data_IF_675673606464
#
_entry.id   IF_675673606464
#
_cell.length_a   1.000
_cell.length_b   1.000
_cell.length_c   1.000
_cell.angle_alpha   90.00
_cell.angle_beta   90.00
_cell.angle_gamma   90.00
#
_symmetry.space_group_name_H-M   'P 1'
#
loop_
_entity.id
_entity.type
_entity.pdbx_description
1 polymer ?
#
# COMPACT_ATOMS: atom_id res chain seq x y z
N UNK A 1 -36.86 62.65 -4.70
CA UNK A 1 -37.05 60.95 -4.32
C UNK A 1 -36.58 60.23 -4.06
N UNK A 2 -37.39 59.82 -2.62
CA UNK A 2 -36.94 58.71 -2.01
C UNK A 2 -35.47 57.57 -1.88
N UNK A 3 -34.69 57.32 -1.37
CA UNK A 3 -34.05 56.27 -0.52
C UNK A 3 -33.70 56.10 0.82
N UNK A 4 -34.19 55.85 1.48
CA UNK A 4 -34.47 55.12 3.13
C UNK A 4 -32.76 54.55 3.48
N UNK A 5 -32.08 55.18 4.22
CA UNK A 5 -30.87 54.62 4.47
C UNK A 5 -31.82 54.43 6.30
N UNK A 6 -31.44 52.83 6.28
CA UNK A 6 -31.31 51.89 7.37
C UNK A 6 -30.25 52.16 8.61
N UNK A 7 -30.61 52.17 10.37
CA UNK A 7 -30.09 52.32 11.25
C UNK A 7 -29.29 50.93 11.48
N UNK A 8 -28.16 50.65 12.41
CA UNK A 8 -27.46 49.34 12.89
C UNK A 8 -27.83 48.87 14.05
N UNK A 9 -28.84 47.68 13.78
CA UNK A 9 -28.98 46.83 15.39
C UNK A 9 -28.06 46.60 16.06
N UNK A 10 -28.17 46.89 17.41
CA UNK A 10 -27.27 46.33 18.20
C UNK A 10 -27.19 44.27 18.32
N UNK A 11 -26.38 44.19 18.79
CA UNK A 11 -26.08 42.77 18.91
C UNK A 11 -26.15 42.35 19.89
N UNK A 12 -27.16 41.60 20.93
CA UNK A 12 -27.38 41.13 22.37
C UNK A 12 -26.00 40.00 22.53
N UNK A 13 -24.91 40.27 23.80
CA UNK A 13 -24.27 39.32 24.08
C UNK A 13 -25.29 38.65 25.22
N UNK A 14 -25.51 37.29 24.44
CA UNK A 14 -26.12 36.41 25.61
C UNK A 14 -24.87 35.25 26.35
N UNK A 15 -25.17 35.95 27.62
CA UNK A 15 -24.49 34.76 28.70
C UNK A 15 -25.33 33.52 29.01
N UNK A 16 -24.69 32.58 28.39
CA UNK A 16 -25.14 31.50 28.61
C UNK A 16 -23.63 30.44 30.01
N UNK A 17 -24.66 30.36 31.16
CA UNK A 17 -23.53 29.87 32.48
C UNK A 17 -23.74 28.18 32.37
N UNK A 18 -23.10 27.63 31.75
CA UNK A 18 -23.07 26.09 31.59
C UNK A 18 -22.34 25.51 32.81
N UNK A 19 -23.29 24.70 33.67
CA UNK A 19 -22.92 24.13 35.43
C UNK A 19 -22.01 23.01 35.05
N UNK A 20 -20.75 23.14 35.92
CA UNK A 20 -20.37 21.77 36.58
C UNK A 20 -21.16 20.47 36.35
N UNK A 21 -20.24 19.68 35.65
CA UNK A 21 -20.74 18.12 35.63
C UNK A 21 -19.28 17.59 36.43
N UNK A 22 -19.02 17.09 37.58
CA UNK A 22 -18.41 16.74 37.77
C UNK A 22 -18.36 14.59 37.83
N UNK A 23 -17.78 14.19 36.66
CA UNK A 23 -18.06 12.84 36.95
C UNK A 23 -16.75 11.96 37.16
N UNK A 24 -16.98 11.27 38.53
CA UNK A 24 -16.58 10.46 39.16
C UNK A 24 -16.13 8.98 38.52
N UNK A 25 -14.33 8.96 38.72
CA UNK A 25 -13.23 7.95 38.35
C UNK A 25 -13.71 6.97 39.82
N UNK A 26 -14.23 6.12 39.94
CA UNK A 26 -14.20 4.96 40.98
C UNK A 26 -12.63 4.39 40.84
N UNK A 27 -12.06 5.24 41.75
CA UNK A 27 -10.48 4.39 42.35
C UNK A 27 -11.06 3.00 42.78
N UNK A 28 -10.97 1.91 42.61
CA UNK A 28 -10.73 0.89 42.83
C UNK A 28 -9.21 0.41 43.12
N UNK A 29 -9.14 0.81 45.24
CA UNK A 29 -8.13 0.60 46.13
C UNK A 29 -8.31 -0.28 46.51
N UNK A 30 -7.35 -1.43 46.46
CA UNK A 30 -7.78 -3.10 47.45
C UNK A 30 -5.68 -2.79 47.93
N UNK A 31 -5.82 -3.21 49.18
CA UNK A 31 -4.60 -3.10 49.78
C UNK A 31 -3.94 -4.68 50.29
N UNK A 32 -2.23 -4.83 49.77
CA UNK A 32 -1.62 -5.42 51.05
C UNK A 32 -1.54 -7.22 51.28
N UNK A 33 -0.99 -8.07 50.65
CA UNK A 33 -0.08 -8.48 51.49
C UNK A 33 1.28 -8.25 50.81
N UNK A 34 2.23 -8.37 51.83
CA UNK A 34 3.86 -8.70 52.07
C UNK A 34 3.79 -10.34 52.37
N UNK A 35 5.02 -10.22 52.01
CA UNK A 35 6.05 -10.87 52.05
C UNK A 35 7.33 -11.36 51.61
N UNK A 36 8.41 -10.87 52.03
CA UNK A 36 9.94 -10.90 51.67
C UNK A 36 10.26 -11.90 50.53
N UNK A 37 11.15 -11.90 50.33
CA UNK A 37 12.74 -12.13 50.09
C UNK A 37 13.45 -11.76 48.87
N UNK A 38 14.84 -11.41 49.59
CA UNK A 38 16.36 -11.78 48.95
C UNK A 38 16.31 -10.58 47.84
N UNK A 39 17.24 -9.59 48.11
CA UNK A 39 17.91 -8.76 46.92
C UNK A 39 18.98 -9.90 46.08
N UNK A 40 18.86 -9.76 44.96
CA UNK A 40 19.67 -10.09 43.90
C UNK A 40 20.27 -8.39 43.50
N UNK A 41 21.54 -8.71 43.61
CA UNK A 41 22.08 -7.20 43.03
C UNK A 41 22.34 -7.52 41.34
N UNK A 42 21.88 -6.16 40.57
CA UNK A 42 23.24 -6.34 39.90
C UNK A 42 22.86 -7.02 38.29
N UNK A 43 22.09 -6.82 37.81
CA UNK A 43 21.86 -6.73 35.98
C UNK A 43 20.61 -5.67 35.66
N UNK A 44 20.74 -4.58 36.03
CA UNK A 44 20.07 -3.41 35.46
C UNK A 44 20.89 -3.31 34.03
N UNK A 45 20.46 -4.50 33.03
CA UNK A 45 20.35 -4.40 31.49
C UNK A 45 20.11 -2.73 31.52
N UNK A 46 21.00 -2.20 31.21
CA UNK A 46 20.48 -0.53 30.22
C UNK A 46 19.36 -0.62 29.05
N UNK A 47 18.36 -0.97 29.20
CA UNK A 47 17.39 -0.60 28.51
C UNK A 47 17.87 0.80 27.75
N UNK A 48 18.73 0.65 26.71
CA UNK A 48 18.57 2.26 25.82
C UNK A 48 17.25 2.25 25.22
N UNK A 49 16.85 3.44 26.05
CA UNK A 49 15.49 3.92 25.33
C UNK A 49 15.35 3.56 23.42
N UNK A 50 15.00 3.42 23.13
CA UNK A 50 14.44 3.08 21.87
C UNK A 50 14.21 4.46 21.26
N UNK A 51 14.73 5.26 20.98
CA UNK A 51 14.42 6.79 20.37
C UNK A 51 12.98 6.45 19.89
N UNK A 52 11.87 7.16 20.22
CA UNK A 52 10.77 7.21 19.99
C UNK A 52 9.93 8.85 19.98
N UNK A 53 10.55 9.20 19.21
CA UNK A 53 10.43 10.69 19.27
C UNK A 53 8.98 11.03 19.50
N UNK A 54 8.11 11.66 20.45
CA UNK A 54 6.92 12.06 20.68
C UNK A 54 6.16 12.60 19.79
N UNK A 55 4.71 12.07 18.78
CA UNK A 55 4.38 12.72 18.01
C UNK A 55 4.11 14.31 18.36
N UNK A 56 4.32 15.03 17.57
CA UNK A 56 4.19 16.72 18.16
C UNK A 56 2.98 17.05 17.20
N UNK A 57 1.96 16.47 16.85
CA UNK A 57 1.15 17.19 15.96
C UNK A 57 -0.27 16.57 15.78
N UNK A 58 -0.42 15.08 16.34
CA UNK A 58 -1.47 14.52 16.33
C UNK A 58 -2.02 14.32 14.76
N UNK A 59 -3.56 15.46 14.79
CA UNK A 59 -3.93 15.02 13.85
C UNK A 59 -3.78 16.43 12.51
N UNK A 60 -2.86 17.25 13.23
CA UNK A 60 -2.12 17.63 12.01
C UNK A 60 -1.49 17.77 11.03
N UNK A 61 -1.34 16.36 11.36
CA UNK A 61 -0.43 15.65 10.28
C UNK A 61 -1.09 14.95 9.18
N UNK A 62 -2.45 15.04 9.03
CA UNK A 62 -3.54 14.76 8.00
C UNK A 62 -3.82 15.60 7.08
N UNK A 63 -3.21 16.84 7.27
CA UNK A 63 -3.39 18.21 6.48
C UNK A 63 -2.14 18.36 6.33
N UNK A 64 -2.10 19.10 4.89
CA UNK A 64 -0.57 19.68 4.83
C UNK A 64 -0.20 21.47 5.05
N UNK A 65 0.63 21.72 5.54
CA UNK A 65 1.40 22.87 6.23
C UNK A 65 0.43 24.04 5.60
N UNK A 66 -0.38 24.88 6.53
CA UNK A 66 -1.30 25.82 6.57
C UNK A 66 -0.85 26.68 5.71
N UNK A 67 0.63 27.22 4.89
CA UNK A 67 1.04 28.11 3.92
C UNK A 67 0.40 27.49 2.67
N UNK A 68 0.23 25.69 2.50
CA UNK A 68 -0.01 25.73 1.05
C UNK A 68 -1.63 26.03 0.96
N UNK A 69 -2.36 26.05 1.52
CA UNK A 69 -3.67 25.75 1.42
C UNK A 69 -4.05 26.84 0.33
N UNK A 70 -4.94 26.67 -0.16
CA UNK A 70 -5.46 27.28 -1.51
C UNK A 70 -4.75 27.44 -2.54
N UNK A 71 -3.07 26.71 -2.61
CA UNK A 71 -2.56 26.90 -3.65
C UNK A 71 -2.87 25.79 -4.86
N UNK A 72 -2.99 26.45 -6.14
CA UNK A 72 -3.02 25.75 -7.22
C UNK A 72 -1.69 24.31 -7.51
N UNK A 73 -0.69 24.87 -7.22
CA UNK A 73 0.38 23.87 -7.65
C UNK A 73 1.13 23.94 -6.62
N UNK A 74 1.64 22.87 -5.85
CA UNK A 74 2.87 22.54 -4.32
C UNK A 74 3.98 21.92 -5.04
N UNK A 75 4.75 22.35 -4.92
CA UNK A 75 6.07 22.51 -5.95
C UNK A 75 6.68 21.07 -5.22
N UNK A 76 6.96 20.18 -5.47
CA UNK A 76 7.26 18.58 -5.46
C UNK A 76 8.37 17.88 -5.70
N UNK A 77 9.20 17.31 -4.92
CA UNK A 77 10.29 16.64 -5.44
C UNK A 77 10.42 15.50 -6.35
N UNK A 78 11.73 14.85 -7.08
CA UNK A 78 11.31 13.78 -7.09
C UNK A 78 11.54 12.73 -6.37
N UNK A 79 10.57 11.69 -7.24
CA UNK A 79 10.73 10.18 -5.91
C UNK A 79 12.15 9.77 -6.01
N UNK A 80 11.82 8.72 -4.91
CA UNK A 80 12.48 7.67 -4.62
C UNK A 80 13.04 6.68 -5.57
N UNK A 81 14.13 6.62 -6.11
CA UNK A 81 15.30 5.57 -7.01
C UNK A 81 15.33 4.55 -6.53
N UNK A 82 15.05 3.44 -6.91
CA UNK A 82 15.47 2.01 -6.61
C UNK A 82 17.19 1.80 -5.82
N UNK A 83 17.96 2.43 -6.79
CA UNK A 83 19.32 2.74 -6.76
C UNK A 83 19.33 2.97 -5.19
N UNK A 84 19.13 4.24 -5.18
CA UNK A 84 18.98 5.58 -3.54
C UNK A 84 18.47 4.17 -2.82
N UNK A 85 17.59 3.55 -2.76
CA UNK A 85 16.83 2.83 -1.66
C UNK A 85 17.72 1.45 -1.69
N UNK A 86 18.42 0.90 -2.07
CA UNK A 86 19.56 0.23 -2.17
C UNK A 86 20.51 0.32 -1.12
N UNK A 87 21.35 1.31 -1.43
CA UNK A 87 22.12 2.04 -0.30
C UNK A 87 22.01 1.62 1.40
N UNK A 88 20.55 2.13 1.18
CA UNK A 88 19.88 2.40 3.12
C UNK A 88 19.92 1.27 3.81
N UNK A 89 19.58 1.52 4.84
CA UNK A 89 19.34 0.27 6.06
C UNK A 89 18.23 -0.13 6.01
N UNK A 90 18.04 -1.40 6.61
CA UNK A 90 16.50 -1.56 6.93
C UNK A 90 15.59 -0.93 7.68
N UNK A 91 16.19 -0.23 8.51
CA UNK A 91 16.09 0.51 9.70
C UNK A 91 15.42 1.58 9.47
N UNK A 92 16.44 2.58 8.30
CA UNK A 92 15.83 3.94 7.71
C UNK A 92 14.86 3.44 6.75
N UNK A 93 14.74 2.32 5.88
CA UNK A 93 13.47 1.96 4.80
C UNK A 93 12.25 2.22 5.68
N UNK A 94 12.45 1.61 6.92
CA UNK A 94 10.95 1.47 7.34
C UNK A 94 10.82 2.33 8.74
N UNK A 95 11.34 3.32 8.56
CA UNK A 95 11.22 4.56 8.91
C UNK A 95 10.60 5.83 8.14
N UNK A 96 11.31 5.65 6.59
CA UNK A 96 11.01 6.27 5.37
C UNK A 96 9.18 5.37 5.02
N UNK A 97 9.17 4.59 5.44
CA UNK A 97 7.65 4.07 4.71
C UNK A 97 7.08 5.44 5.63
N UNK A 98 6.90 5.07 7.22
CA UNK A 98 5.78 5.82 8.07
C UNK A 98 5.88 7.31 7.44
N UNK A 99 6.99 7.74 7.12
CA UNK A 99 6.85 9.45 6.51
C UNK A 99 5.88 9.32 5.10
N UNK A 100 6.53 8.25 4.31
CA UNK A 100 5.56 8.41 2.85
C UNK A 100 4.07 7.47 2.93
N UNK A 101 4.04 6.55 4.56
CA UNK A 101 2.37 6.81 4.83
C UNK A 101 1.80 8.02 5.14
N UNK A 102 2.69 8.67 5.68
CA UNK A 102 1.62 9.94 6.53
C UNK A 102 1.50 10.74 5.35
N UNK A 103 2.48 11.28 4.48
CA UNK A 103 2.20 11.79 3.29
C UNK A 103 1.09 11.58 2.62
N UNK A 104 1.12 9.63 2.24
CA UNK A 104 -0.35 9.56 1.36
C UNK A 104 -1.42 9.70 2.06
N UNK A 105 -1.58 9.58 3.24
CA UNK A 105 -2.88 9.73 3.85
C UNK A 105 -3.22 10.94 3.83
N UNK A 106 -2.05 12.05 3.92
CA UNK A 106 -2.31 13.43 4.20
C UNK A 106 -2.57 13.94 2.84
N UNK A 107 -2.50 13.35 1.50
CA UNK A 107 -2.81 13.50 0.41
C UNK A 107 -4.17 13.11 -0.34
N UNK A 108 -4.55 11.50 0.10
CA UNK A 108 -5.79 11.18 0.31
C UNK A 108 -6.78 11.79 1.03
N UNK A 109 -6.79 12.61 2.09
CA UNK A 109 -7.34 13.81 2.88
C UNK A 109 -7.94 15.04 1.95
N UNK A 110 -6.40 15.30 1.38
CA UNK A 110 -6.89 16.64 0.62
C UNK A 110 -7.63 16.15 -1.07
N UNK A 111 -7.54 14.77 -1.27
CA UNK A 111 -8.16 14.47 -2.70
C UNK A 111 -9.47 14.48 -2.35
N UNK A 112 -10.02 13.66 -1.17
CA UNK A 112 -11.53 13.77 -0.79
C UNK A 112 -12.03 14.79 -0.17
N UNK A 113 -11.40 16.10 0.58
CA UNK A 113 -12.08 16.93 0.64
C UNK A 113 -12.09 17.81 -0.62
N UNK A 114 -11.24 17.88 -1.80
CA UNK A 114 -11.40 18.38 -3.05
C UNK A 114 -12.34 18.00 -3.54
N UNK A 115 -12.69 17.01 -3.44
CA UNK A 115 -13.81 16.35 -4.80
C UNK A 115 -14.99 16.70 -3.50
N UNK A 116 -15.27 16.62 -2.24
CA UNK A 116 -16.15 17.20 -1.31
C UNK A 116 -16.74 18.93 -1.80
N UNK A 117 -15.82 19.48 -1.54
CA UNK A 117 -15.49 21.25 -2.24
C UNK A 117 -16.36 21.06 -3.57
N UNK A 118 -16.34 19.47 -4.98
CA UNK A 118 -16.20 20.05 -6.24
C UNK A 118 -14.83 21.09 -7.28
N UNK A 119 -13.56 20.99 -6.45
CA UNK A 119 -12.72 21.36 -6.98
C UNK A 119 -11.49 20.38 -7.74
N UNK A 120 -10.75 21.11 -8.07
CA UNK A 120 -9.91 20.00 -8.40
C UNK A 120 -8.85 20.00 -7.43
N UNK A 121 -8.03 18.78 -7.21
CA UNK A 121 -7.01 18.46 -6.04
C UNK A 121 -5.89 19.03 -6.19
N UNK A 122 -5.18 19.94 -5.23
CA UNK A 122 -4.05 20.46 -5.64
C UNK A 122 -2.59 19.51 -5.71
N UNK A 123 -2.17 19.63 -7.06
CA UNK A 123 -1.37 18.82 -7.86
C UNK A 123 -1.55 17.21 -7.28
N UNK A 124 -2.11 16.59 -8.46
CA UNK A 124 -2.53 15.34 -8.22
C UNK A 124 -1.43 14.63 -8.42
N UNK A 125 0.06 14.82 -8.89
CA UNK A 125 1.44 14.47 -9.55
C UNK A 125 2.41 13.84 -8.23
N UNK A 126 1.51 14.69 -6.91
CA UNK A 126 2.43 14.16 -5.31
C UNK A 126 1.95 12.46 -5.29
N UNK A 127 0.56 12.62 -5.28
CA UNK A 127 0.16 11.55 -5.11
C UNK A 127 0.80 10.44 -5.69
N UNK A 128 0.59 10.36 -7.21
CA UNK A 128 1.30 8.88 -8.13
C UNK A 128 2.53 8.72 -7.67
N UNK A 129 3.48 10.29 -7.37
CA UNK A 129 4.74 9.70 -7.44
C UNK A 129 5.06 9.20 -5.70
N UNK A 130 4.04 9.45 -4.32
CA UNK A 130 4.07 8.58 -3.43
C UNK A 130 3.75 7.01 -3.59
N UNK A 131 2.66 6.82 -4.10
CA UNK A 131 2.07 5.36 -4.21
C UNK A 131 2.87 4.43 -5.18
N UNK A 132 2.83 5.28 -6.53
CA UNK A 132 3.45 4.33 -7.80
C UNK A 132 4.98 4.10 -7.79
N UNK A 133 5.60 5.28 -7.25
CA UNK A 133 6.73 4.87 -7.34
C UNK A 133 7.73 4.79 -6.34
N UNK A 134 7.41 5.76 -5.09
CA UNK A 134 8.29 5.84 -3.67
C UNK A 134 7.88 4.39 -2.80
N UNK A 135 6.56 4.17 -2.61
CA UNK A 135 5.93 2.56 -1.99
C UNK A 135 6.49 1.50 -2.61
N UNK A 136 5.81 1.41 -3.87
CA UNK A 136 6.15 0.20 -4.56
C UNK A 136 8.15 0.07 -4.70
N UNK A 137 8.65 1.26 -5.22
CA UNK A 137 10.25 0.85 -5.24
C UNK A 137 11.02 0.43 -3.64
N UNK A 138 10.20 0.95 -2.76
CA UNK A 138 10.54 0.44 -1.34
C UNK A 138 10.15 -1.18 -1.11
N UNK A 139 9.13 -1.10 -1.59
CA UNK A 139 8.69 -2.91 -1.31
C UNK A 139 9.16 -3.65 -1.77
N UNK A 140 9.64 -3.56 -3.20
CA UNK A 140 10.34 -4.21 -4.09
C UNK A 140 12.00 -4.78 -3.76
N UNK A 141 12.31 -3.19 -3.05
CA UNK A 141 13.90 -3.70 -2.85
C UNK A 141 13.88 -4.27 -1.25
N UNK A 142 12.85 -4.18 -0.43
CA UNK A 142 12.73 -5.07 0.98
C UNK A 142 12.75 -6.69 0.48
N UNK A 143 11.77 -6.59 -0.49
CA UNK A 143 11.46 -7.84 -1.25
C UNK A 143 12.82 -8.71 -2.03
N UNK A 144 13.03 -7.59 -2.48
CA UNK A 144 14.70 -8.38 -3.14
C UNK A 144 15.70 -9.08 -2.13
N UNK A 145 16.02 -7.99 -0.97
CA UNK A 145 16.67 -8.40 0.03
C UNK A 145 16.10 -9.75 0.76
N UNK A 146 14.95 -9.52 0.93
CA UNK A 146 14.32 -11.17 1.82
C UNK A 146 14.18 -12.49 1.04
N UNK A 147 14.41 -11.81 -0.64
CA UNK A 147 14.77 -13.21 -1.51
C UNK A 147 16.16 -13.38 -1.79
N UNK A 148 16.53 -12.93 -1.52
CA UNK A 148 18.24 -12.97 -1.71
C UNK A 148 18.53 -13.81 -0.42
N UNK A 149 18.15 -13.10 0.70
CA UNK A 149 18.12 -14.01 2.36
C UNK A 149 18.02 -15.53 2.63
N UNK A 150 16.59 -15.76 1.75
CA UNK A 150 16.18 -16.93 1.59
C UNK A 150 16.34 -17.77 0.35
N UNK A 151 16.82 -17.32 -0.13
CA UNK A 151 17.71 -17.98 -1.19
C UNK A 151 19.01 -18.55 -0.52
N UNK A 152 19.93 -17.58 0.20
CA UNK A 152 20.83 -17.95 0.67
C UNK A 152 20.85 -19.62 1.94
N UNK A 153 19.50 -19.07 2.61
CA UNK A 153 19.38 -19.83 3.72
C UNK A 153 18.89 -21.48 3.68
N UNK A 154 17.61 -21.43 2.48
CA UNK A 154 17.16 -22.72 2.18
C UNK A 154 17.21 -22.84 0.72
N UNK A 155 17.50 -22.00 0.07
CA UNK A 155 17.72 -22.51 -1.29
C UNK A 155 16.31 -22.35 -2.40
N UNK A 156 15.18 -21.77 -1.44
CA UNK A 156 13.68 -21.47 -1.85
C UNK A 156 13.30 -20.12 -2.64
N UNK A 157 13.02 -20.19 -3.71
CA UNK A 157 12.50 -19.05 -4.58
C UNK A 157 11.58 -18.66 -3.95
N UNK A 158 10.30 -18.83 -3.72
CA UNK A 158 9.35 -18.18 -3.03
C UNK A 158 8.84 -18.04 -1.57
N UNK A 159 8.94 -17.04 -1.06
CA UNK A 159 8.58 -17.36 0.53
C UNK A 159 7.31 -17.97 1.11
N UNK A 160 6.34 -18.25 0.09
CA UNK A 160 5.32 -18.95 0.69
C UNK A 160 4.90 -20.02 -0.02
N UNK A 161 5.28 -21.41 0.21
CA UNK A 161 5.27 -22.93 -0.40
C UNK A 161 4.15 -22.96 -1.29
N UNK A 162 4.30 -23.52 -2.07
CA UNK A 162 2.90 -23.75 -2.69
C UNK A 162 3.34 -25.42 -3.76
N UNK A 163 2.26 -25.50 -4.19
CA UNK A 163 2.22 -27.10 -5.76
C UNK A 163 2.03 -26.32 -6.58
N UNK A 164 2.08 -26.99 -7.67
CA UNK A 164 1.34 -26.96 -8.81
C UNK A 164 0.23 -27.79 -8.57
N UNK A 165 -1.09 -27.80 -8.91
CA UNK A 165 -2.04 -28.71 -8.70
C UNK A 165 -3.19 -28.01 -10.10
N UNK A 166 -4.38 -29.58 -10.39
CA UNK A 166 -4.87 -29.37 -11.87
C UNK A 166 -5.94 -28.57 -10.61
N UNK A 167 -7.19 -27.41 -11.45
CA UNK A 167 -8.44 -27.27 -10.99
C UNK A 167 -9.14 -28.47 -11.22
N UNK A 168 -10.55 -28.48 -11.17
CA UNK A 168 -11.39 -29.23 -11.86
C UNK A 168 -11.94 -28.92 -13.15
N UNK A 169 -11.31 -27.84 -13.72
CA UNK A 169 -11.38 -28.18 -14.97
C UNK A 169 -10.29 -27.91 -16.12
N UNK A 170 -9.26 -28.87 -15.28
CA UNK A 170 -8.15 -29.19 -15.47
C UNK A 170 -6.76 -28.10 -15.84
N UNK A 171 -7.19 -26.61 -15.61
CA UNK A 171 -6.35 -25.21 -15.63
C UNK A 171 -5.45 -26.05 -14.54
N UNK A 172 -4.21 -25.54 -14.95
CA UNK A 172 -2.88 -25.85 -14.26
C UNK A 172 -2.48 -24.55 -13.63
N UNK A 173 -2.59 -24.50 -12.13
CA UNK A 173 -2.41 -23.43 -11.30
C UNK A 173 -1.63 -23.16 -10.05
N UNK A 174 -0.86 -22.32 -9.72
CA UNK A 174 -0.11 -22.34 -7.99
C UNK A 174 -0.97 -22.69 -6.76
N UNK A 175 -0.87 -23.36 -6.14
CA UNK A 175 -1.80 -23.80 -5.31
C UNK A 175 -0.75 -23.39 -3.62
N UNK A 176 -0.93 -22.14 -3.64
CA UNK A 176 -0.66 -21.81 -2.08
C UNK A 176 -0.80 -22.59 -0.63
N UNK A 177 0.01 -23.29 -0.09
CA UNK A 177 -0.69 -24.19 1.32
C UNK A 177 -1.02 -23.33 1.92
N UNK A 178 -1.87 -23.32 2.84
CA UNK A 178 -2.26 -22.47 3.96
C UNK A 178 -1.57 -23.47 5.32
N UNK A 179 -1.18 -22.89 6.60
CA UNK A 179 -0.40 -23.11 7.28
C UNK A 179 -1.27 -23.76 8.47
N UNK A 180 -3.12 -23.79 8.32
CA UNK A 180 -4.28 -24.68 8.95
C UNK A 180 -4.16 -26.11 8.94
N UNK A 181 -4.26 -26.60 10.10
CA UNK A 181 -4.29 -27.95 10.37
C UNK A 181 -4.37 -28.78 9.23
N UNK A 182 -3.43 -29.76 9.63
CA UNK A 182 -3.30 -31.16 8.30
C UNK A 182 -4.35 -31.41 7.42
N UNK A 183 -4.12 -31.36 6.27
CA UNK A 183 -4.96 -31.35 5.16
C UNK A 183 -6.39 -32.10 5.34
N UNK A 184 -5.83 -33.62 5.39
CA UNK A 184 -6.70 -34.97 6.18
C UNK A 184 -7.60 -34.48 7.56
N UNK A 185 -7.08 -33.64 7.98
CA UNK A 185 -8.09 -33.11 9.33
C UNK A 185 -9.37 -32.06 8.68
N UNK A 186 -8.76 -31.51 8.10
CA UNK A 186 -9.77 -29.69 7.24
C UNK A 186 -10.83 -31.01 6.55
N UNK A 187 -12.00 -30.92 7.26
CA UNK A 187 -12.92 -31.06 5.99
C UNK A 187 -13.34 -30.11 4.94
N UNK A 188 -12.89 -28.94 5.06
CA UNK A 188 -13.32 -27.95 3.99
C UNK A 188 -11.78 -28.02 3.25
N UNK A 189 -11.17 -29.01 2.83
CA UNK A 189 -9.90 -29.17 2.15
C UNK A 189 -10.62 -29.64 0.88
N UNK A 190 -9.66 -28.59 -0.51
CA UNK A 190 -10.64 -29.19 -1.53
C UNK A 190 -10.03 -30.36 -2.59
N UNK A 191 -11.52 -30.58 -3.28
CA UNK A 191 -10.30 -31.86 -3.95
C UNK A 191 -9.27 -31.72 -5.23
N UNK A 192 -8.49 -31.94 -5.29
CA UNK A 192 -7.46 -32.08 -6.51
C UNK A 192 -7.85 -33.22 -7.28
N UNK A 193 -8.57 -32.86 -8.45
CA UNK A 193 -8.52 -34.05 -9.32
C UNK A 193 -9.25 -33.38 -10.61
N UNK A 194 -9.41 -34.09 -11.82
CA UNK A 194 -10.16 -33.19 -12.88
C UNK A 194 -10.33 -34.46 -14.11
N UNK A 195 -12.36 -34.43 -13.72
CA UNK A 195 -12.77 -35.08 -14.44
C UNK A 195 -12.31 -35.61 -16.06
N UNK A 196 -12.77 -37.18 -16.33
CA UNK A 196 -12.27 -36.85 -17.43
C UNK A 196 -13.49 -36.34 -18.75
N UNK A 197 -14.40 -36.06 -18.42
CA UNK A 197 -14.93 -35.30 -19.68
C UNK A 197 -14.89 -33.72 -19.44
N UNK A 198 -13.95 -33.30 -18.86
CA UNK A 198 -12.79 -32.24 -18.84
C UNK A 198 -11.83 -32.21 -19.81
N UNK A 199 -11.52 -33.65 -20.51
CA UNK A 199 -10.45 -33.48 -21.61
C UNK A 199 -11.07 -32.90 -22.59
N UNK A 200 -12.21 -32.86 -23.44
CA UNK A 200 -12.23 -32.68 -24.91
C UNK A 200 -12.08 -30.86 -24.74
N UNK A 201 -12.71 -30.63 -23.56
CA UNK A 201 -12.86 -29.10 -23.21
C UNK A 201 -11.20 -28.23 -23.13
N UNK A 202 -10.70 -29.12 -22.56
CA UNK A 202 -8.79 -28.88 -22.83
C UNK A 202 -8.48 -28.65 -23.78
N UNK A 203 -8.85 -29.47 -24.97
CA UNK A 203 -8.40 -29.61 -26.22
C UNK A 203 -9.12 -28.40 -26.89
N UNK A 204 -10.34 -27.69 -27.03
CA UNK A 204 -10.85 -26.98 -27.50
C UNK A 204 -10.29 -25.53 -26.80
N UNK A 205 -10.25 -25.34 -25.95
CA UNK A 205 -9.14 -24.40 -24.76
C UNK A 205 -7.88 -23.91 -25.83
N UNK A 206 -7.17 -25.36 -25.82
CA UNK A 206 -5.80 -25.50 -26.46
C UNK A 206 -5.81 -24.62 -28.05
N UNK A 207 -7.12 -25.48 -28.73
CA UNK A 207 -6.92 -25.04 -30.18
C UNK A 207 -7.03 -23.80 -30.43
N UNK A 208 -8.16 -23.06 -29.24
CA UNK A 208 -8.38 -21.69 -29.56
C UNK A 208 -7.37 -20.47 -29.00
N UNK A 209 -6.60 -20.95 -27.90
CA UNK A 209 -5.26 -20.35 -28.26
C UNK A 209 -4.36 -20.36 -28.86
N UNK A 210 -4.24 -21.13 -29.61
CA UNK A 210 -3.05 -21.51 -30.93
C UNK A 210 -3.68 -20.84 -32.04
N UNK A 211 -4.81 -20.95 -32.33
CA UNK A 211 -5.84 -19.97 -33.48
C UNK A 211 -5.83 -18.25 -33.01
N UNK A 212 -5.82 -18.05 -31.89
CA UNK A 212 -5.42 -16.37 -31.65
C UNK A 212 -4.02 -16.55 -31.77
N UNK A 213 -3.37 -16.93 -30.77
CA UNK A 213 -1.77 -17.04 -31.55
C UNK A 213 -1.63 -16.63 -32.57
N UNK A 214 -1.99 -17.68 -33.69
CA UNK A 214 -1.71 -17.51 -34.84
C UNK A 214 -2.22 -16.24 -35.63
N UNK A 215 -3.28 -15.97 -35.72
CA UNK A 215 -4.09 -14.22 -35.96
C UNK A 215 -2.71 -13.19 -35.57
N UNK A 216 -2.61 -13.13 -34.18
CA UNK A 216 -1.87 -12.31 -33.71
C UNK A 216 -0.73 -12.25 -34.71
N UNK A 217 0.14 -13.36 -35.02
CA UNK A 217 1.27 -13.41 -35.61
C UNK A 217 0.58 -12.82 -36.86
N UNK A 218 -0.05 -13.10 -37.62
CA UNK A 218 -0.13 -13.24 -38.82
C UNK A 218 -0.22 -11.42 -38.95
N UNK A 219 -1.37 -11.14 -38.07
CA UNK A 219 -1.43 -9.32 -38.13
C UNK A 219 -0.45 -8.62 -37.93
N UNK A 220 1.10 -9.47 -36.84
CA UNK A 220 1.89 -8.95 -36.85
C UNK A 220 2.98 -8.60 -37.95
N UNK A 221 3.01 -9.72 -39.05
CA UNK A 221 3.60 -9.91 -40.19
C UNK A 221 3.18 -9.24 -40.84
N UNK A 222 1.80 -8.62 -41.73
CA UNK A 222 0.94 -8.24 -41.91
C UNK A 222 1.44 -6.54 -41.56
N UNK A 223 1.80 -5.94 -40.60
CA UNK A 223 1.54 -4.86 -40.63
C UNK A 223 3.27 -4.56 -40.99
N UNK A 224 3.90 -5.51 -40.45
CA UNK A 224 5.13 -5.25 -40.85
C UNK A 224 5.40 -4.84 -42.30
N UNK A 225 5.05 -5.58 -42.97
CA UNK A 225 4.45 -5.75 -44.43
C UNK A 225 4.14 -4.46 -44.98
N UNK A 226 2.93 -3.95 -44.30
CA UNK A 226 2.65 -2.43 -44.63
C UNK A 226 4.00 -1.60 -44.45
N UNK A 227 4.55 -1.65 -43.35
CA UNK A 227 5.24 -0.83 -42.75
C UNK A 227 6.54 -0.72 -43.79
N UNK A 228 6.82 -1.72 -44.40
CA UNK A 228 7.84 -2.23 -45.12
C UNK A 228 7.49 -1.80 -46.23
N UNK A 229 6.04 -1.48 -47.09
CA UNK A 229 5.88 -1.02 -48.49
C UNK A 229 6.17 0.46 -48.27
N UNK A 230 5.61 1.30 -47.04
CA UNK A 230 5.34 2.79 -46.69
C UNK A 230 6.58 3.69 -46.32
N UNK A 231 7.30 2.71 -45.89
CA UNK A 231 8.93 3.05 -45.32
C UNK A 231 10.06 2.00 -45.91
N UNK A 232 9.87 2.01 -47.46
CA UNK A 232 11.25 0.89 -47.91
C UNK A 232 12.74 1.71 -47.49
N UNK A 233 13.06 2.56 -46.85
CA UNK A 233 14.43 2.60 -46.29
C UNK A 233 14.85 1.65 -44.87
N UNK A 234 13.42 1.41 -44.31
CA UNK A 234 13.30 0.22 -43.35
C UNK A 234 14.04 -0.70 -43.55
N UNK A 235 14.30 -1.20 -44.57
CA UNK A 235 15.07 -2.49 -45.05
C UNK A 235 16.11 -2.48 -45.01
N UNK A 236 17.22 -0.99 -45.61
CA UNK A 236 18.34 -1.52 -45.68
C UNK A 236 18.91 -1.13 -44.16
N UNK A 237 18.80 -0.94 -43.07
CA UNK A 237 19.07 -0.42 -42.11
C UNK A 237 19.43 -2.12 -41.28
N UNK A 238 19.33 -2.84 -41.38
CA UNK A 238 19.20 -4.54 -40.80
C UNK A 238 20.63 -4.76 -41.29
N UNK A 239 21.86 -4.80 -40.94
CA UNK A 239 23.21 -5.43 -41.07
C UNK A 239 23.80 -5.24 -40.12
#
# INVERSE_FOLDING_TARGET
NAFRISTPLSAQQSALTLTKSQSYTHRLTSPLFSSSSHCHVGLLRQCRPLHTTISRRGLEEFFDIPENWGEATVKSGAPWMAKQLRTKSNEDLHKLWYVLLKEKNMLLTTEQESKRQRIQMPSPERLKKVDDTALLTRDTVVKEREDALRLLQTGQERARPGVWRKDVFGRVYWYGLAVSHPLHMNKRCKRFYTPLYVTPHMRLRLEKHLRAKNRKQNGERQKQAGLQEKFPQMKARTS
#
